data_IF_432924496022
#
_entry.id   IF_432924496022
#
_cell.length_a   1.000
_cell.length_b   1.000
_cell.length_c   1.000
_cell.angle_alpha   90.00
_cell.angle_beta   90.00
_cell.angle_gamma   90.00
#
_symmetry.space_group_name_H-M   'P 1'
#
loop_
_entity.id
_entity.type
_entity.pdbx_description
1 polymer ?
#
# COMPACT_ATOMS: atom_id res chain seq x y z
N UNK A 1 -39.51 -25.96 5.67
CA UNK A 1 -38.82 -24.72 6.05
C UNK A 1 -37.37 -24.80 5.76
N UNK A 2 -36.85 -23.86 5.22
CA UNK A 2 -35.61 -23.88 4.74
C UNK A 2 -34.60 -23.82 5.92
N UNK A 3 -33.55 -24.72 6.19
CA UNK A 3 -32.43 -25.20 7.23
C UNK A 3 -30.87 -23.62 6.72
N UNK A 4 -31.63 -22.98 6.74
CA UNK A 4 -30.50 -21.64 6.24
C UNK A 4 -28.85 -22.13 6.60
N UNK A 5 -28.47 -22.85 7.11
CA UNK A 5 -27.00 -22.81 8.11
C UNK A 5 -26.59 -23.84 6.90
N UNK A 6 -27.52 -25.13 6.73
CA UNK A 6 -27.58 -26.41 6.07
C UNK A 6 -27.13 -25.41 4.52
N UNK A 7 -28.01 -24.57 3.97
CA UNK A 7 -27.94 -24.04 2.70
C UNK A 7 -27.04 -22.92 2.24
N UNK A 8 -26.43 -22.02 3.76
CA UNK A 8 -24.92 -21.50 3.72
C UNK A 8 -23.93 -22.28 3.58
N UNK A 9 -23.60 -23.43 4.18
CA UNK A 9 -23.09 -24.77 3.85
C UNK A 9 -22.52 -24.90 2.36
N UNK A 10 -23.85 -25.63 1.63
CA UNK A 10 -23.45 -26.27 0.44
C UNK A 10 -23.23 -24.75 -0.56
N UNK A 11 -23.74 -23.58 -0.21
CA UNK A 11 -23.18 -22.81 -0.59
C UNK A 11 -21.92 -22.01 -0.38
N UNK A 12 -20.99 -22.48 0.69
CA UNK A 12 -19.72 -22.27 0.49
C UNK A 12 -18.92 -22.88 -0.02
N UNK A 13 -19.15 -24.37 0.14
CA UNK A 13 -18.76 -25.16 -0.26
C UNK A 13 -18.55 -25.43 -2.23
N UNK A 14 -19.65 -25.14 -2.53
CA UNK A 14 -20.09 -24.87 -4.09
C UNK A 14 -19.44 -23.00 -4.48
N UNK A 15 -18.88 -22.73 -4.01
CA UNK A 15 -17.86 -21.21 -4.04
C UNK A 15 -16.50 -21.52 -4.30
N UNK A 16 -16.52 -23.11 -3.28
CA UNK A 16 -14.96 -23.17 -3.43
C UNK A 16 -14.05 -22.22 -2.10
N UNK A 17 -13.56 -23.17 -1.78
CA UNK A 17 -12.23 -22.34 -0.79
C UNK A 17 -11.47 -21.31 -0.76
N UNK A 18 -11.44 -20.25 -0.09
CA UNK A 18 -10.91 -19.29 0.23
C UNK A 18 -11.13 -18.42 -1.35
N UNK A 19 -12.24 -18.53 -2.39
CA UNK A 19 -12.96 -17.93 -3.69
C UNK A 19 -13.40 -16.82 -2.84
N UNK A 20 -14.85 -16.81 -1.87
CA UNK A 20 -15.26 -15.86 -1.57
C UNK A 20 -14.41 -14.36 -1.01
N UNK A 21 -14.40 -13.12 -2.53
CA UNK A 21 -13.63 -11.95 -1.65
C UNK A 21 -14.25 -11.18 -0.84
N UNK A 22 -15.90 -11.07 -1.14
CA UNK A 22 -17.05 -9.98 -0.82
C UNK A 22 -18.27 -10.83 -0.85
N UNK A 23 -19.17 -10.32 -0.13
CA UNK A 23 -20.67 -10.67 0.23
C UNK A 23 -21.60 -9.45 0.50
N UNK A 24 -22.50 -9.15 -0.18
CA UNK A 24 -23.42 -8.39 0.04
C UNK A 24 -25.01 -8.98 -0.32
N UNK A 25 -26.25 -8.54 0.05
CA UNK A 25 -27.37 -8.83 -0.03
C UNK A 25 -28.55 -7.90 -0.82
N UNK A 26 -29.43 -8.21 -1.27
CA UNK A 26 -30.31 -7.44 -1.57
C UNK A 26 -31.64 -8.49 -0.95
N UNK A 27 -33.26 -7.78 -1.21
CA UNK A 27 -34.32 -8.14 -1.06
C UNK A 27 -34.50 -9.72 -1.17
N UNK A 28 -34.03 -10.52 -2.22
CA UNK A 28 -34.06 -11.54 -2.91
C UNK A 28 -32.80 -12.45 -3.01
N UNK A 29 -31.49 -11.82 -3.06
CA UNK A 29 -30.15 -12.51 -3.54
C UNK A 29 -29.32 -12.01 -2.77
N UNK A 30 -28.40 -13.35 -2.81
CA UNK A 30 -26.98 -13.12 -2.35
C UNK A 30 -26.20 -12.26 -3.50
N UNK A 31 -25.07 -11.28 -2.90
CA UNK A 31 -24.65 -10.31 -4.10
C UNK A 31 -22.70 -10.89 -3.58
N UNK A 32 -22.50 -11.48 -4.50
CA UNK A 32 -20.86 -12.18 -4.32
C UNK A 32 -19.83 -11.44 -5.42
N UNK A 33 -18.59 -11.26 -4.29
CA UNK A 33 -17.94 -11.35 -5.44
C UNK A 33 -16.38 -12.43 -5.22
N UNK A 34 -16.42 -13.15 -6.28
CA UNK A 34 -14.96 -14.20 -6.02
C UNK A 34 -14.07 -14.00 -7.00
N UNK A 35 -12.93 -14.44 -6.52
CA UNK A 35 -11.49 -14.72 -6.94
C UNK A 35 -11.42 -15.17 -8.48
N UNK A 36 -12.05 -16.45 -8.24
CA UNK A 36 -12.33 -16.99 -9.61
C UNK A 36 -13.24 -18.07 -9.91
N UNK A 37 -14.27 -17.06 -10.80
CA UNK A 37 -15.63 -18.06 -11.17
C UNK A 37 -15.84 -20.07 -11.89
N UNK A 38 -14.11 -19.66 -12.47
CA UNK A 38 -14.25 -20.90 -12.59
C UNK A 38 -14.27 -22.32 -11.69
N UNK A 39 -14.03 -21.69 -10.34
CA UNK A 39 -13.31 -22.54 -9.19
C UNK A 39 -15.25 -22.42 -8.31
N UNK A 40 -16.33 -21.74 -9.28
CA UNK A 40 -17.61 -22.30 -8.83
C UNK A 40 -18.07 -23.91 -9.47
N UNK A 41 -18.75 -24.40 -8.21
CA UNK A 41 -19.60 -25.70 -8.57
C UNK A 41 -20.96 -24.88 -9.22
N UNK A 42 -21.16 -25.05 -10.44
CA UNK A 42 -22.39 -24.89 -10.99
C UNK A 42 -22.84 -25.72 -10.77
N UNK A 43 -23.02 -26.69 -11.32
CA UNK A 43 -24.09 -27.73 -10.88
C UNK A 43 -24.83 -28.06 -9.91
N UNK A 44 -23.74 -28.18 -9.17
CA UNK A 44 -24.09 -28.16 -7.61
C UNK A 44 -25.14 -26.98 -6.85
N UNK A 45 -25.13 -25.69 -7.46
CA UNK A 45 -26.06 -24.67 -7.28
C UNK A 45 -27.05 -24.86 -8.20
N UNK A 46 -27.06 -25.22 -9.45
CA UNK A 46 -28.30 -25.62 -9.92
C UNK A 46 -28.88 -26.34 -9.80
N UNK A 47 -28.50 -27.37 -9.23
CA UNK A 47 -29.37 -28.84 -8.42
C UNK A 47 -29.72 -28.30 -7.45
N UNK A 48 -29.66 -27.42 -6.44
CA UNK A 48 -30.25 -27.13 -4.98
C UNK A 48 -31.69 -26.48 -4.76
N UNK A 49 -32.64 -27.51 -4.18
CA UNK A 49 -33.63 -26.92 -4.70
C UNK A 49 -33.82 -25.73 -3.75
N UNK A 50 -33.28 -25.36 -2.95
CA UNK A 50 -33.11 -24.47 -2.05
C UNK A 50 -33.25 -22.73 -2.52
N UNK A 51 -32.67 -23.36 -3.86
CA UNK A 51 -31.64 -22.27 -4.54
C UNK A 51 -32.60 -21.88 -5.80
N UNK A 52 -33.33 -20.84 -6.25
CA UNK A 52 -33.86 -20.30 -7.83
C UNK A 52 -33.37 -20.00 -8.49
N UNK A 53 -31.56 -20.10 -8.40
CA UNK A 53 -31.05 -19.45 -9.40
C UNK A 53 -30.09 -18.97 -9.27
N UNK A 54 -28.73 -18.69 -10.28
CA UNK A 54 -28.01 -17.70 -10.45
C UNK A 54 -28.16 -16.75 -11.73
N UNK A 55 -26.81 -15.90 -11.34
CA UNK A 55 -27.02 -14.68 -12.58
C UNK A 55 -25.49 -14.05 -12.21
N UNK A 56 -24.99 -14.07 -13.08
CA UNK A 56 -23.17 -13.06 -12.95
C UNK A 56 -23.65 -11.98 -14.08
N UNK A 57 -23.27 -11.03 -13.16
CA UNK A 57 -23.36 -9.55 -14.10
C UNK A 57 -22.26 -8.61 -13.23
N UNK A 58 -21.57 -7.46 -14.07
CA UNK A 58 -20.77 -6.78 -13.35
C UNK A 58 -19.93 -7.03 -12.51
N UNK A 59 -18.67 -8.12 -12.52
CA UNK A 59 -18.35 -8.79 -11.79
C UNK A 59 -18.58 -9.32 -10.46
N UNK A 60 -20.10 -9.21 -10.34
CA UNK A 60 -20.55 -9.73 -9.19
C UNK A 60 -21.27 -11.30 -9.17
N UNK A 61 -21.10 -12.52 -8.63
CA UNK A 61 -22.27 -13.69 -8.69
C UNK A 61 -22.93 -13.64 -7.74
N UNK A 62 -24.44 -13.84 -8.03
CA UNK A 62 -25.98 -13.56 -7.70
C UNK A 62 -26.21 -14.58 -7.42
N UNK A 63 -26.90 -15.12 -6.17
CA UNK A 63 -27.42 -16.13 -6.04
C UNK A 63 -29.12 -15.98 -5.59
N UNK A 64 -30.07 -16.39 -5.96
CA UNK A 64 -31.63 -15.85 -6.04
C UNK A 64 -31.90 -17.08 -5.00
N UNK A 65 -32.43 -16.18 -3.46
CA UNK A 65 -32.45 -17.30 -2.34
C UNK A 65 -33.62 -17.12 -2.12
N UNK A 66 -34.19 -15.69 -2.04
CA UNK A 66 -35.80 -15.15 -1.74
C UNK A 66 -35.96 -14.43 -1.04
N UNK A 67 -36.96 -13.71 -0.73
CA UNK A 67 -37.44 -12.93 0.30
C UNK A 67 -37.62 -13.35 1.36
N UNK A 68 -36.68 -12.72 2.52
CA UNK A 68 -36.80 -13.46 4.19
C UNK A 68 -35.52 -14.39 4.19
N UNK A 69 -35.69 -15.22 3.77
CA UNK A 69 -34.66 -16.53 3.59
C UNK A 69 -33.09 -15.93 3.21
N UNK A 70 -32.95 -14.96 2.49
CA UNK A 70 -31.80 -14.53 1.99
C UNK A 70 -30.70 -13.87 3.16
N UNK A 71 -31.53 -12.85 4.15
CA UNK A 71 -31.17 -12.37 5.17
C UNK A 71 -30.19 -13.31 6.38
N UNK A 72 -30.53 -14.38 6.75
CA UNK A 72 -30.41 -15.28 7.68
C UNK A 72 -29.54 -16.51 6.58
N UNK A 73 -29.60 -16.75 5.61
CA UNK A 73 -28.53 -17.28 4.84
C UNK A 73 -26.80 -16.66 4.59
N UNK A 74 -27.16 -14.83 4.30
CA UNK A 74 -26.25 -14.02 4.30
C UNK A 74 -25.24 -14.16 5.57
N UNK A 75 -25.51 -14.09 6.46
CA UNK A 75 -25.33 -13.65 7.75
C UNK A 75 -24.63 -15.71 8.49
N UNK A 76 -25.34 -16.41 7.91
CA UNK A 76 -24.63 -17.94 8.17
C UNK A 76 -23.64 -18.19 7.32
N UNK A 77 -23.74 -17.22 5.83
CA UNK A 77 -22.85 -17.72 4.73
C UNK A 77 -20.97 -16.72 5.32
N UNK A 78 -21.57 -15.59 6.06
CA UNK A 78 -20.33 -14.85 6.47
C UNK A 78 -19.90 -15.07 7.62
N UNK A 79 -20.53 -16.12 8.81
CA UNK A 79 -19.89 -16.34 9.34
C UNK A 79 -19.12 -17.80 9.21
N UNK A 80 -19.69 -18.36 8.50
CA UNK A 80 -18.75 -19.74 8.24
C UNK A 80 -17.54 -19.58 6.65
N UNK A 81 -17.58 -18.22 6.07
CA UNK A 81 -16.32 -18.28 5.49
C UNK A 81 -15.54 -16.91 5.88
N UNK A 82 -15.85 -16.11 7.34
CA UNK A 82 -14.77 -15.51 7.62
C UNK A 82 -14.95 -14.04 6.64
N UNK A 83 -15.85 -13.75 5.92
CA UNK A 83 -15.64 -12.86 4.92
C UNK A 83 -16.66 -11.66 5.53
N UNK A 84 -16.16 -10.55 5.60
CA UNK A 84 -16.87 -9.37 6.37
C UNK A 84 -18.00 -8.91 5.49
N UNK A 85 -18.74 -8.26 6.42
CA UNK A 85 -20.16 -7.75 5.75
C UNK A 85 -19.89 -6.32 4.75
N UNK A 86 -19.94 -5.99 3.54
CA UNK A 86 -20.06 -4.90 2.70
C UNK A 86 -21.70 -3.95 2.61
N UNK A 87 -21.18 -3.20 2.36
CA UNK A 87 -22.25 -2.56 1.38
C UNK A 87 -22.85 -2.94 0.08
N UNK A 88 -23.62 -2.84 -0.62
CA UNK A 88 -23.80 -2.84 -2.08
C UNK A 88 -23.09 -2.20 -2.66
N UNK A 89 -23.13 -0.62 -2.63
CA UNK A 89 -22.04 0.12 -3.42
C UNK A 89 -20.07 0.15 -2.46
N UNK A 90 -20.23 -0.47 -2.00
CA UNK A 90 -18.54 -1.21 -1.47
C UNK A 90 -18.37 -2.48 -2.05
N UNK A 91 -19.72 -3.01 -2.27
CA UNK A 91 -19.45 -4.47 -2.99
C UNK A 91 -18.86 -4.50 -4.55
N UNK A 92 -20.10 -2.87 -4.66
CA UNK A 92 -19.91 -2.69 -6.38
C UNK A 92 -18.02 -2.36 -6.98
N UNK A 93 -17.52 -1.57 -5.83
CA UNK A 93 -16.18 -1.06 -5.71
C UNK A 93 -15.00 -2.33 -5.47
N UNK A 94 -15.04 -3.55 -5.32
CA UNK A 94 -14.33 -4.75 -4.98
C UNK A 94 -14.86 -4.85 -6.21
N UNK A 95 -15.84 -5.28 -6.91
CA UNK A 95 -16.17 -6.19 -8.37
C UNK A 95 -15.34 -5.54 -9.39
N UNK A 96 -15.43 -3.98 -9.13
CA UNK A 96 -14.36 -3.19 -10.18
C UNK A 96 -13.14 -3.38 -9.78
N UNK A 97 -12.67 -3.68 -8.71
CA UNK A 97 -11.07 -3.72 -8.35
C UNK A 97 -10.88 -5.28 -8.62
N UNK A 98 -11.35 -5.95 -8.51
CA UNK A 98 -11.03 -7.40 -8.80
C UNK A 98 -11.31 -7.75 -10.41
N UNK A 99 -11.71 -7.04 -11.55
CA UNK A 99 -11.80 -7.56 -12.75
C UNK A 99 -11.46 -6.15 -13.72
N UNK A 100 -10.78 -5.18 -12.80
CA UNK A 100 -9.83 -4.24 -13.53
C UNK A 100 -8.45 -4.04 -12.51
N UNK A 101 -7.39 -4.55 -13.61
CA UNK A 101 -5.88 -4.49 -12.73
C UNK A 101 -5.67 -2.83 -12.83
N UNK A 102 -5.95 -2.35 -12.97
CA UNK A 102 -5.20 -0.45 -13.10
C UNK A 102 -6.72 -0.63 -11.61
N UNK A 103 -7.49 -0.55 -11.87
CA UNK A 103 -8.30 -0.43 -10.43
C UNK A 103 -7.74 -1.48 -8.82
N UNK A 104 -7.17 -2.25 -9.20
CA UNK A 104 -6.51 -2.96 -8.49
C UNK A 104 -5.24 -2.67 -7.90
N UNK A 105 -4.12 -2.09 -8.97
CA UNK A 105 -3.27 -1.06 -8.77
C UNK A 105 -3.47 0.01 -7.78
N UNK A 106 -4.60 0.87 -8.44
CA UNK A 106 -5.19 1.68 -6.87
C UNK A 106 -5.75 1.32 -5.96
N UNK A 107 -6.52 0.66 -5.70
CA UNK A 107 -6.41 -0.02 -4.25
C UNK A 107 -5.76 -0.52 -3.52
N UNK A 108 -4.38 -1.03 -3.91
CA UNK A 108 -3.28 -1.17 -3.44
C UNK A 108 -2.62 -0.16 -3.50
N UNK A 109 -2.28 0.99 -3.61
CA UNK A 109 -1.60 2.14 -3.50
C UNK A 109 -2.36 2.65 -2.67
N UNK A 110 -4.06 3.00 -2.46
CA UNK A 110 -4.54 3.70 -1.72
C UNK A 110 -4.19 2.65 -0.02
N UNK A 111 -4.43 1.72 0.03
CA UNK A 111 -4.52 1.11 1.38
C UNK A 111 -3.39 1.08 1.79
N UNK A 112 -2.01 1.13 1.16
CA UNK A 112 -0.85 1.78 1.62
C UNK A 112 -0.93 3.32 2.44
N UNK A 113 -1.59 4.30 0.73
CA UNK A 113 -1.00 5.66 1.47
C UNK A 113 -2.51 6.24 2.47
N UNK A 114 -3.49 6.02 2.38
CA UNK A 114 -4.72 5.88 3.38
C UNK A 114 -4.30 5.95 4.70
N UNK A 115 -3.91 5.34 5.51
CA UNK A 115 -3.24 5.17 6.75
C UNK A 115 -2.23 6.01 7.54
N UNK A 116 -1.41 7.02 6.00
CA UNK A 116 -0.62 7.58 6.36
C UNK A 116 -1.11 9.25 5.93
N UNK A 117 -1.92 9.18 5.72
CA UNK A 117 -2.73 10.60 5.45
C UNK A 117 -2.77 11.80 6.67
N UNK A 118 -3.19 11.05 7.82
CA UNK A 118 -2.60 11.73 8.99
C UNK A 118 -1.39 12.88 9.05
N UNK A 119 -0.50 11.77 9.29
CA UNK A 119 0.89 12.09 9.23
C UNK A 119 1.00 13.21 8.12
N UNK A 120 0.93 12.98 6.76
CA UNK A 120 1.24 13.62 5.56
C UNK A 120 0.20 14.96 5.53
N UNK A 121 -1.19 15.07 6.27
CA UNK A 121 -1.65 16.56 6.20
C UNK A 121 -0.87 17.33 7.47
N UNK A 122 -0.73 17.02 8.38
CA UNK A 122 0.20 17.19 9.89
C UNK A 122 1.15 18.06 9.45
N UNK A 123 2.28 17.56 8.35
CA UNK A 123 4.09 17.55 7.96
C UNK A 123 3.12 19.01 6.88
N UNK A 124 2.56 18.59 6.40
CA UNK A 124 1.47 19.52 4.79
C UNK A 124 1.19 20.91 5.91
N UNK A 125 0.57 20.93 6.86
CA UNK A 125 -0.11 21.93 7.36
C UNK A 125 0.94 23.27 8.16
N UNK A 126 1.84 21.97 8.77
CA UNK A 126 3.14 22.83 9.30
C UNK A 126 4.11 23.40 8.22
N UNK A 127 4.27 23.05 7.32
CA UNK A 127 5.27 23.23 6.02
C UNK A 127 4.33 24.51 5.78
N UNK A 128 2.70 24.79 5.58
CA UNK A 128 2.26 25.95 4.94
C UNK A 128 2.37 27.31 6.23
N UNK A 129 2.63 26.59 7.64
CA UNK A 129 3.17 27.42 8.69
C UNK A 129 4.16 27.99 8.48
N UNK A 130 5.54 27.35 8.02
CA UNK A 130 6.75 27.86 8.47
C UNK A 130 7.05 28.74 6.90
N UNK A 131 6.37 28.44 6.03
CA UNK A 131 6.35 29.35 4.98
C UNK A 131 5.48 30.24 5.14
N UNK A 132 4.61 30.62 5.94
CA UNK A 132 3.66 31.89 6.38
C UNK A 132 4.99 32.93 7.18
N UNK A 133 5.55 31.71 7.58
CA UNK A 133 7.04 32.42 8.87
C UNK A 133 7.47 33.23 8.08
N UNK A 134 8.55 32.36 7.23
CA UNK A 134 9.86 32.60 6.50
C UNK A 134 9.58 32.76 5.29
N UNK A 135 8.47 33.26 4.37
CA UNK A 135 8.60 33.77 2.69
C UNK A 135 8.38 35.14 3.19
N UNK A 136 9.38 36.18 2.26
CA UNK A 136 9.67 37.43 2.40
C UNK A 136 7.79 38.16 1.20
N UNK A 137 7.94 39.12 1.00
CA UNK A 137 6.61 39.51 0.42
C UNK A 137 5.03 39.50 0.42
N UNK A 138 4.90 38.47 1.83
CA UNK A 138 3.51 38.19 1.92
C UNK A 138 3.15 39.42 2.50
N UNK A 139 3.46 39.67 3.60
CA UNK A 139 3.35 41.10 4.61
C UNK A 139 4.37 42.44 4.90
N UNK A 140 5.00 42.58 3.46
CA UNK A 140 5.76 43.42 3.02
C UNK A 140 7.20 43.12 2.73
N UNK A 141 8.08 43.81 2.49
CA UNK A 141 9.57 43.38 2.05
C UNK A 141 10.09 42.26 2.89
N UNK A 142 10.32 42.27 4.29
CA UNK A 142 10.39 41.31 4.86
C UNK A 142 9.72 40.15 5.33
N UNK A 143 10.37 39.05 5.64
CA UNK A 143 9.08 37.89 6.59
C UNK A 143 9.09 37.84 7.64
N UNK A 144 8.42 37.18 8.55
CA UNK A 144 8.34 37.63 9.59
C UNK A 144 9.19 37.15 10.45
N UNK A 145 9.96 36.18 10.16
CA UNK A 145 11.42 36.06 11.09
C UNK A 145 12.28 37.09 10.83
N UNK A 146 12.18 37.81 9.97
CA UNK A 146 13.20 38.84 9.87
C UNK A 146 12.61 40.19 10.40
N UNK A 147 11.45 40.07 10.54
CA UNK A 147 10.74 41.25 11.41
C UNK A 147 10.56 41.17 12.83
N UNK A 148 10.65 39.73 13.30
CA UNK A 148 10.85 39.79 14.53
C UNK A 148 11.63 38.37 14.71
N UNK A 149 13.25 38.75 14.62
CA UNK A 149 13.78 37.66 14.88
C UNK A 149 13.96 36.67 16.28
N UNK A 150 12.68 36.74 17.34
CA UNK A 150 12.89 36.21 18.62
C UNK A 150 12.23 35.08 18.05
N UNK A 151 11.21 35.26 16.84
CA UNK A 151 10.36 33.38 16.48
C UNK A 151 11.49 32.91 15.88
N UNK A 152 12.38 33.46 15.25
CA UNK A 152 13.43 32.44 14.37
C UNK A 152 13.28 30.59 15.29
N UNK A 153 13.68 30.27 16.55
CA UNK A 153 14.14 29.47 16.62
C UNK A 153 12.38 28.13 16.76
N UNK A 154 11.11 29.14 16.60
CA UNK A 154 9.81 28.87 16.69
C UNK A 154 9.99 27.74 15.21
N UNK A 155 10.38 29.16 14.32
CA UNK A 155 9.88 28.41 12.96
C UNK A 155 10.85 27.82 12.65
N UNK A 156 12.12 27.46 13.26
CA UNK A 156 13.17 26.01 12.99
C UNK A 156 12.32 25.10 13.59
N UNK A 157 11.83 24.75 14.55
CA UNK A 157 11.26 23.69 15.32
C UNK A 157 9.95 23.19 14.19
N UNK A 158 9.02 24.47 13.57
CA UNK A 158 8.09 23.89 13.31
C UNK A 158 8.38 23.31 11.53
N UNK A 159 9.83 24.12 10.98
CA UNK A 159 10.11 23.09 9.54
C UNK A 159 10.68 21.79 10.46
N UNK A 160 11.36 21.37 11.23
CA UNK A 160 11.76 20.43 11.87
C UNK A 160 10.35 19.33 12.00
N UNK A 161 9.24 19.86 12.70
CA UNK A 161 8.24 18.78 12.87
C UNK A 161 7.87 18.53 11.79
N UNK A 162 7.89 19.49 10.67
CA UNK A 162 7.06 20.04 9.23
C UNK A 162 7.86 18.80 8.68
N UNK A 163 8.80 18.67 8.35
CA UNK A 163 9.61 18.08 7.63
C UNK A 163 10.10 16.15 8.18
N UNK A 164 9.77 15.98 9.18
CA UNK A 164 9.74 14.51 9.60
C UNK A 164 8.96 13.86 8.91
N UNK A 165 7.88 13.50 8.97
CA UNK A 165 7.15 12.82 7.87
C UNK A 165 7.44 12.53 6.36
N UNK A 166 7.84 13.62 5.96
CA UNK A 166 8.04 13.78 4.25
C UNK A 166 9.90 12.89 4.41
N UNK A 167 10.75 13.13 5.08
CA UNK A 167 12.08 12.55 5.42
C UNK A 167 11.93 11.27 5.63
N UNK A 168 11.67 11.35 6.35
CA UNK A 168 11.43 9.93 7.03
C UNK A 168 10.33 9.17 6.67
N UNK A 169 9.68 9.40 5.18
CA UNK A 169 8.53 8.60 4.69
C UNK A 169 8.69 7.16 4.04
N UNK A 170 10.11 6.55 4.31
CA UNK A 170 10.67 5.03 4.31
C UNK A 170 9.79 4.01 5.11
N UNK A 171 10.29 4.93 6.64
CA UNK A 171 9.40 4.18 7.45
C UNK A 171 8.33 3.95 7.69
N UNK A 172 7.34 4.96 7.40
CA UNK A 172 5.78 4.97 7.30
C UNK A 172 5.32 4.14 6.05
N UNK A 173 5.86 4.27 4.66
CA UNK A 173 5.61 3.51 3.74
C UNK A 173 6.13 1.85 3.83
N UNK A 174 7.27 1.60 4.67
CA UNK A 174 7.49 0.28 4.64
C UNK A 174 6.65 -0.54 5.90
N UNK A 175 6.74 0.23 6.41
CA UNK A 175 5.34 -0.32 7.86
C UNK A 175 4.02 -0.68 6.76
N UNK A 176 3.36 0.40 6.06
CA UNK A 176 1.93 0.34 5.94
C UNK A 176 2.21 -0.91 4.68
N UNK A 177 2.89 -0.59 3.52
CA UNK A 177 3.34 -1.19 2.53
C UNK A 177 3.50 -3.06 2.77
N UNK A 178 4.66 -2.97 4.07
CA UNK A 178 4.39 -4.65 4.23
C UNK A 178 3.54 -5.48 4.82
N UNK A 179 2.63 -4.57 5.39
CA UNK A 179 1.42 -4.93 5.92
C UNK A 179 0.42 -5.12 4.98
N UNK A 180 0.50 -4.18 3.91
CA UNK A 180 -0.55 -4.68 2.94
C UNK A 180 -0.49 -5.74 1.59
N UNK A 181 0.93 -6.09 2.01
CA UNK A 181 1.67 -7.33 1.36
C UNK A 181 1.48 -8.93 2.08
N UNK A 182 1.23 -8.66 3.33
CA UNK A 182 0.53 -9.85 4.21
C UNK A 182 2.43 -10.54 4.90
N UNK A 183 3.20 -8.96 4.86
CA UNK A 183 4.44 -9.44 5.71
C UNK A 183 4.46 -8.62 7.50
N UNK A 184 5.20 -8.74 7.96
CA UNK A 184 5.08 -8.20 9.54
C UNK A 184 5.50 -6.72 9.51
N UNK A 185 4.88 -5.81 9.66
CA UNK A 185 5.00 -4.28 9.61
C UNK A 185 6.04 -3.46 10.34
N UNK A 186 6.14 -4.31 11.71
CA UNK A 186 7.43 -3.46 12.15
C UNK A 186 8.73 -4.09 11.24
N UNK A 187 8.81 -5.24 10.66
CA UNK A 187 10.19 -5.56 9.67
C UNK A 187 9.99 -4.73 8.99
N UNK A 188 8.56 -4.26 8.36
CA UNK A 188 8.91 -3.11 7.00
C UNK A 188 9.12 -1.64 7.62
N UNK A 189 9.01 -1.71 8.88
CA UNK A 189 9.37 -0.11 9.54
C UNK A 189 11.05 -0.21 9.56
N UNK A 190 11.67 -1.05 10.22
CA UNK A 190 12.70 -1.66 9.67
C UNK A 190 13.35 -1.67 8.97
N UNK A 191 13.09 -1.92 8.09
CA UNK A 191 13.52 -1.75 6.29
C UNK A 191 13.22 -0.20 6.06
N UNK A 192 12.54 0.21 6.41
CA UNK A 192 12.74 1.44 5.98
C UNK A 192 13.46 2.24 6.62
N UNK A 193 13.63 2.47 8.15
CA UNK A 193 14.84 2.84 8.64
C UNK A 193 15.81 2.47 8.56
N UNK A 194 16.32 1.77 7.98
CA UNK A 194 18.12 1.03 7.05
C UNK A 194 17.90 1.82 6.22
N UNK A 195 17.08 2.45 5.06
CA UNK A 195 17.35 3.37 4.30
C UNK A 195 17.61 4.70 4.49
N UNK A 196 17.11 5.19 5.50
CA UNK A 196 17.14 6.70 6.11
C UNK A 196 18.19 6.96 7.07
N UNK A 197 19.12 6.02 7.28
CA UNK A 197 20.34 5.80 8.24
C UNK A 197 20.92 6.93 7.75
N UNK A 198 21.50 7.77 8.98
CA UNK A 198 22.68 9.12 8.70
C UNK A 198 24.10 8.81 8.48
N UNK A 199 24.36 7.69 7.69
CA UNK A 199 25.41 6.94 7.76
C UNK A 199 25.20 7.24 6.10
N UNK A 200 24.09 7.09 5.27
CA UNK A 200 24.08 6.86 3.95
C UNK A 200 23.97 8.60 3.95
N UNK A 201 23.88 8.62 2.27
CA UNK A 201 24.15 9.99 1.83
C UNK A 201 22.67 10.40 1.64
N UNK A 202 22.32 11.58 1.86
CA UNK A 202 20.89 12.05 2.38
C UNK A 202 19.95 11.75 0.86
N UNK A 203 19.01 11.26 0.90
CA UNK A 203 18.05 11.03 -0.68
C UNK A 203 17.60 12.02 -1.68
N UNK A 204 17.87 13.29 -0.51
CA UNK A 204 17.89 14.48 -1.62
C UNK A 204 19.25 14.96 -2.03
N UNK A 205 19.84 14.36 -1.33
CA UNK A 205 21.27 14.74 -1.87
C UNK A 205 22.56 13.83 -2.72
N UNK A 206 21.52 13.04 -2.99
CA UNK A 206 21.57 11.86 -4.05
C UNK A 206 22.58 11.90 -5.38
N UNK A 207 21.46 12.73 -5.86
CA UNK A 207 21.46 13.46 -7.45
C UNK A 207 22.76 14.02 -7.45
N UNK A 208 23.05 14.70 -6.99
CA UNK A 208 23.95 16.28 -6.44
C UNK A 208 25.50 14.96 -6.34
N UNK A 209 25.56 14.09 -5.12
CA UNK A 209 26.51 13.57 -4.58
C UNK A 209 27.03 12.92 -6.23
N UNK A 210 26.30 12.15 -7.12
CA UNK A 210 26.55 11.33 -8.10
C UNK A 210 27.22 12.10 -9.51
N UNK A 211 26.17 13.41 -9.64
CA UNK A 211 26.62 14.13 -10.65
C UNK A 211 28.01 15.21 -10.19
N UNK A 212 28.61 15.04 -8.81
CA UNK A 212 29.78 15.84 -8.31
C UNK A 212 30.75 14.81 -8.34
N UNK A 213 30.87 14.04 -8.08
CA UNK A 213 31.48 12.59 -8.44
C UNK A 213 32.13 12.47 -6.70
N UNK A 214 31.06 12.58 -5.85
CA UNK A 214 31.23 12.82 -4.43
C UNK A 214 30.47 11.42 -3.50
N UNK A 215 29.85 10.96 -3.88
CA UNK A 215 29.46 9.19 -3.73
C UNK A 215 29.90 8.55 -3.28
N UNK A 216 30.19 8.39 -1.38
CA UNK A 216 30.27 7.28 -1.08
C UNK A 216 30.00 5.45 -1.58
N UNK A 217 31.20 4.69 -2.21
CA UNK A 217 30.26 3.50 -2.25
C UNK A 217 31.21 2.26 -0.71
N UNK A 218 30.24 1.22 -0.79
CA UNK A 218 31.09 0.45 0.02
C UNK A 218 31.17 -0.47 -1.15
N UNK A 219 32.80 -1.51 -1.24
CA UNK A 219 33.18 -2.37 -1.99
C UNK A 219 32.72 -3.79 -1.16
N UNK A 220 31.99 -4.44 -1.93
CA UNK A 220 31.83 -5.97 -1.46
C UNK A 220 32.03 -7.00 -2.67
N UNK A 221 32.94 -7.56 -2.37
CA UNK A 221 33.59 -8.77 -3.00
C UNK A 221 33.65 -8.32 -4.67
N UNK A 222 34.09 -7.20 -4.70
CA UNK A 222 34.47 -6.31 -6.06
C UNK A 222 33.25 -5.65 -6.76
N UNK A 223 32.45 -5.35 -5.89
CA UNK A 223 31.28 -4.90 -6.19
C UNK A 223 31.07 -3.84 -5.46
N UNK A 224 30.84 -2.45 -6.10
CA UNK A 224 30.77 -1.12 -5.51
C UNK A 224 29.48 -0.96 -5.45
N UNK A 225 28.88 -0.48 -4.36
CA UNK A 225 27.38 0.02 -3.78
C UNK A 225 27.54 1.13 -3.38
N UNK A 226 26.42 1.96 -4.10
CA UNK A 226 26.80 3.32 -3.46
C UNK A 226 25.66 3.29 -1.96
N UNK A 227 26.47 4.09 -1.05
CA UNK A 227 25.99 4.54 0.23
C UNK A 227 25.09 5.56 0.25
N UNK A 228 23.54 5.49 -0.59
CA UNK A 228 22.93 6.47 -1.22
C UNK A 228 21.72 5.75 0.01
N UNK A 229 21.06 6.84 0.51
CA UNK A 229 19.68 7.30 1.23
C UNK A 229 18.87 7.18 0.43
N UNK A 230 17.23 7.11 0.81
CA UNK A 230 16.12 6.92 0.31
C UNK A 230 15.21 8.48 0.88
N UNK A 231 15.53 9.15 1.75
CA UNK A 231 14.83 10.02 2.00
C UNK A 231 13.69 10.61 1.23
N UNK A 232 12.37 10.62 1.92
CA UNK A 232 11.22 11.39 0.60
C UNK A 232 11.04 9.91 -0.46
N UNK A 233 11.27 9.27 -0.84
CA UNK A 233 11.68 8.49 -1.93
C UNK A 233 9.89 7.62 -1.31
N UNK A 234 9.69 6.87 -2.37
CA UNK A 234 7.90 6.43 -2.62
C UNK A 234 8.81 5.07 -2.90
N UNK A 235 8.47 4.66 -4.13
CA UNK A 235 8.47 4.05 -5.22
C UNK A 235 9.70 2.97 -4.82
N UNK A 236 11.19 2.86 -4.68
CA UNK A 236 11.81 1.96 -4.34
C UNK A 236 11.31 0.75 -2.61
N UNK A 237 10.92 2.15 -1.75
CA UNK A 237 10.36 1.25 -0.45
C UNK A 237 9.09 0.63 -0.60
N UNK A 238 8.31 0.74 -1.56
CA UNK A 238 7.14 -0.31 -2.16
C UNK A 238 7.83 -1.24 -2.36
N UNK A 239 8.75 -1.24 -3.48
CA UNK A 239 9.12 -2.63 -4.14
C UNK A 239 10.11 -3.03 -2.59
N UNK A 240 10.77 -2.64 -1.87
CA UNK A 240 12.04 -3.54 -0.90
C UNK A 240 10.49 -3.75 0.67
N UNK A 241 9.54 -3.21 0.62
CA UNK A 241 8.13 -3.72 1.53
C UNK A 241 7.77 -5.03 0.65
N UNK A 242 7.66 -5.08 -0.44
CA UNK A 242 7.03 -6.64 -1.51
C UNK A 242 8.12 -7.48 -1.19
N UNK A 243 9.05 -7.09 -1.05
CA UNK A 243 10.66 -7.93 -1.52
C UNK A 243 10.69 -8.85 -0.12
N UNK A 244 10.55 -7.75 0.72
CA UNK A 244 10.90 -8.40 2.30
C UNK A 244 9.46 -9.10 2.46
N UNK A 245 8.22 -8.76 2.72
CA UNK A 245 7.19 -9.53 2.77
C UNK A 245 7.21 -11.10 1.66
N UNK A 246 7.67 -10.89 0.54
CA UNK A 246 7.84 -12.20 -0.41
C UNK A 246 8.74 -12.61 0.68
N UNK A 247 10.13 -12.84 0.81
CA UNK A 247 10.79 -13.30 1.70
C UNK A 247 10.73 -13.92 2.65
N UNK A 248 10.06 -13.22 3.82
CA UNK A 248 8.93 -13.16 5.18
C UNK A 248 8.45 -14.75 4.75
N UNK A 249 7.59 -14.40 3.81
CA UNK A 249 6.54 -15.87 3.86
C UNK A 249 6.91 -16.88 3.42
N UNK A 250 7.95 -16.56 2.27
CA UNK A 250 9.20 -17.73 1.67
C UNK A 250 9.66 -18.57 2.50
N UNK A 251 10.39 -18.31 3.83
CA UNK A 251 10.87 -18.44 4.89
C UNK A 251 10.24 -19.21 6.05
N UNK A 252 8.61 -18.45 6.33
CA UNK A 252 7.91 -19.29 6.89
C UNK A 252 7.51 -20.33 6.30
N UNK A 253 7.12 -20.41 5.17
CA UNK A 253 6.92 -22.09 4.72
C UNK A 253 7.91 -22.99 4.70
N UNK A 254 9.00 -22.85 4.89
CA UNK A 254 9.99 -23.58 4.72
C UNK A 254 10.77 -24.08 6.35
N UNK A 255 10.79 -23.15 7.22
CA UNK A 255 11.34 -23.25 8.71
C UNK A 255 10.01 -23.28 9.70
N UNK A 256 10.74 -24.52 10.48
CA UNK A 256 9.77 -24.28 11.21
C UNK A 256 9.94 -24.22 13.17
N UNK A 257 9.10 -23.56 13.75
CA UNK A 257 9.31 -23.61 15.10
C UNK A 257 9.73 -22.17 15.60
N UNK A 258 11.24 -22.89 16.21
CA UNK A 258 12.16 -21.61 17.15
C UNK A 258 13.39 -21.35 16.29
N UNK A 259 13.37 -21.90 14.79
CA UNK A 259 14.37 -21.91 13.86
C UNK A 259 13.05 -20.58 12.78
N UNK A 260 12.26 -20.65 12.44
CA UNK A 260 11.37 -19.68 12.07
C UNK A 260 11.17 -18.59 12.47
N UNK A 261 10.69 -18.87 13.88
CA UNK A 261 10.85 -17.38 14.65
C UNK A 261 11.92 -16.51 14.95
N UNK A 262 13.32 -17.39 14.82
CA UNK A 262 14.34 -16.58 15.37
C UNK A 262 14.95 -16.32 13.53
N UNK A 263 15.35 -16.68 12.64
CA UNK A 263 16.10 -16.59 11.51
C UNK A 263 15.02 -15.93 10.76
N UNK A 264 13.81 -16.17 10.27
CA UNK A 264 12.94 -15.61 9.03
C UNK A 264 13.11 -14.00 9.32
N UNK A 265 13.36 -13.07 10.78
CA UNK A 265 13.16 -11.91 10.14
C UNK A 265 14.71 -11.44 9.71
N UNK A 266 15.69 -12.00 10.33
CA UNK A 266 16.87 -11.89 10.36
C UNK A 266 17.53 -11.78 8.73
N UNK A 267 17.06 -13.19 8.40
CA UNK A 267 17.49 -13.62 6.46
C UNK A 267 16.51 -12.70 5.77
N UNK A 268 15.74 -12.47 5.97
CA UNK A 268 14.29 -11.70 5.21
C UNK A 268 14.76 -10.83 5.18
N UNK A 269 15.83 -9.68 6.42
CA UNK A 269 16.11 -8.21 6.63
C UNK A 269 17.46 -8.44 5.55
N UNK A 270 18.16 -9.15 5.97
CA UNK A 270 19.63 -9.03 5.66
C UNK A 270 19.48 -9.23 3.84
N UNK A 271 18.54 -10.47 3.42
CA UNK A 271 18.65 -10.24 2.18
C UNK A 271 17.96 -9.04 1.29
N UNK A 272 16.70 -9.09 1.79
CA UNK A 272 16.05 -7.56 1.54
C UNK A 272 17.03 -5.86 1.48
N UNK A 273 18.00 -5.97 2.21
CA UNK A 273 18.78 -5.28 2.65
C UNK A 273 19.96 -4.80 1.13
N UNK A 274 20.72 -6.18 1.43
CA UNK A 274 21.55 -6.24 -0.30
C UNK A 274 20.94 -5.55 -1.34
N UNK A 275 19.69 -6.48 -1.55
CA UNK A 275 19.34 -6.30 -2.71
C UNK A 275 18.51 -5.07 -3.14
N UNK A 276 18.36 -4.97 -2.09
CA UNK A 276 17.81 -3.12 -2.10
C UNK A 276 18.78 -2.19 -2.58
N UNK A 277 20.12 -2.51 -2.13
CA UNK A 277 20.95 -1.20 -1.90
C UNK A 277 22.08 -1.87 -3.14
N UNK A 278 22.50 -2.61 -3.64
CA UNK A 278 22.90 -3.08 -4.70
C UNK A 278 21.83 -3.11 -6.19
N UNK A 279 20.93 -3.34 -6.35
CA UNK A 279 19.76 -3.57 -7.54
C UNK A 279 18.92 -2.65 -7.33
N UNK A 280 17.72 -3.32 -6.44
CA UNK A 280 16.33 -3.04 -6.74
C UNK A 280 16.27 -1.23 -6.39
N UNK A 281 16.36 -0.69 -5.10
CA UNK A 281 16.93 0.41 -5.05
C UNK A 281 17.61 2.25 -5.93
N UNK A 282 18.50 1.38 -6.50
CA UNK A 282 19.03 2.12 -7.77
C UNK A 282 18.03 2.15 -9.21
N UNK A 283 17.41 1.07 -9.36
CA UNK A 283 16.80 0.70 -10.10
C UNK A 283 15.70 1.41 -10.16
N UNK A 284 14.67 1.41 -9.10
CA UNK A 284 13.41 1.82 -9.04
C UNK A 284 13.79 3.41 -8.73
N UNK A 285 15.18 4.00 -8.17
CA UNK A 285 15.41 5.47 -8.22
C UNK A 285 15.04 6.03 -9.17
N UNK A 286 15.93 5.22 -10.42
CA UNK A 286 16.07 5.45 -12.03
C UNK A 286 14.96 6.07 -12.45
N UNK A 287 14.44 4.44 -12.03
CA UNK A 287 12.31 4.85 -12.83
C UNK A 287 11.43 6.13 -12.06
N UNK A 288 11.57 6.02 -10.66
CA UNK A 288 11.01 7.40 -10.03
C UNK A 288 11.99 8.80 -10.63
N UNK A 289 12.98 9.09 -10.94
CA UNK A 289 13.50 9.88 -11.51
C UNK A 289 13.10 10.47 -12.83
N UNK A 290 12.92 9.72 -13.51
CA UNK A 290 12.59 9.53 -15.14
C UNK A 290 11.35 9.71 -14.86
N UNK A 291 10.41 9.40 -14.15
CA UNK A 291 8.69 9.66 -14.24
C UNK A 291 8.72 11.25 -14.10
N UNK A 292 9.69 11.75 -12.72
CA UNK A 292 9.73 13.06 -12.49
C UNK A 292 10.26 14.39 -13.50
N UNK A 293 11.00 13.63 -14.34
CA UNK A 293 11.70 14.51 -15.19
C UNK A 293 10.66 14.23 -16.56
N UNK A 294 10.17 13.04 -16.54
CA UNK A 294 9.10 13.10 -17.80
C UNK A 294 7.89 14.18 -17.60
N UNK A 295 7.75 14.20 -16.40
CA UNK A 295 6.28 14.90 -15.18
C UNK A 295 6.61 16.44 -16.06
N UNK A 296 7.99 17.06 -15.58
CA UNK A 296 8.06 18.05 -15.57
C UNK A 296 8.44 18.88 -17.15
N UNK A 297 8.42 17.76 -18.08
CA UNK A 297 9.42 17.93 -19.34
C UNK A 297 7.64 18.34 -19.84
N UNK A 298 7.31 17.35 -19.32
CA UNK A 298 5.42 17.38 -20.13
C UNK A 298 4.98 18.86 -20.01
N UNK A 299 5.03 18.95 -18.48
CA UNK A 299 4.31 20.27 -17.95
C UNK A 299 4.75 21.47 -18.90
N UNK A 300 6.25 21.71 -18.99
CA UNK A 300 7.07 22.73 -19.66
C UNK A 300 7.05 22.92 -20.96
N UNK A 301 6.77 21.16 -21.83
CA UNK A 301 5.78 21.73 -22.93
C UNK A 301 4.48 22.19 -23.35
N UNK A 302 4.05 21.36 -22.80
CA UNK A 302 2.22 21.61 -22.76
C UNK A 302 1.80 23.36 -22.23
N UNK A 303 3.26 23.83 -21.12
CA UNK A 303 2.48 24.55 -20.58
C UNK A 303 2.54 25.96 -21.47
N UNK A 304 3.19 26.18 -22.28
CA UNK A 304 3.70 26.89 -23.20
C UNK A 304 2.31 27.00 -24.58
N UNK A 305 1.55 25.88 -24.62
CA UNK A 305 0.26 25.57 -25.70
C UNK A 305 -0.84 25.83 -24.27
N UNK A 306 -0.88 25.89 -23.31
CA UNK A 306 -1.98 26.54 -22.42
C UNK A 306 -1.90 27.78 -22.14
N UNK A 307 -1.15 28.77 -22.19
CA UNK A 307 -1.60 29.92 -22.13
C UNK A 307 -1.70 30.53 -23.68
#
# INVERSE_FOLDING_TARGET
SMDHKEVAKRVAAALGEDNLVAAAHCATRLRLVVKDTANIDQAALDDDADLKGTFEANGQYQIIVGPGDVNTVYKELVAITGVGEVSKDELKDVANTETNPLMKLIKVLSDIFVPLIPALVAGGLLMALNNVLTSQGLFGPQSIVEMVPGIQGFAEIVNLMASAPFAFLPILIGFSATKRFGGNPYLGAAAGMMLVMPSLVNGYGVLEAIASNKMPYWDVFGFKIAQAGYQGQVLPVIGVAWILATLEKFFHKHLKNAIDFTFTPMLAVIITGFVTFAVVGPVLRGISNGMTDGLVWLVNTLGGVGY
#
